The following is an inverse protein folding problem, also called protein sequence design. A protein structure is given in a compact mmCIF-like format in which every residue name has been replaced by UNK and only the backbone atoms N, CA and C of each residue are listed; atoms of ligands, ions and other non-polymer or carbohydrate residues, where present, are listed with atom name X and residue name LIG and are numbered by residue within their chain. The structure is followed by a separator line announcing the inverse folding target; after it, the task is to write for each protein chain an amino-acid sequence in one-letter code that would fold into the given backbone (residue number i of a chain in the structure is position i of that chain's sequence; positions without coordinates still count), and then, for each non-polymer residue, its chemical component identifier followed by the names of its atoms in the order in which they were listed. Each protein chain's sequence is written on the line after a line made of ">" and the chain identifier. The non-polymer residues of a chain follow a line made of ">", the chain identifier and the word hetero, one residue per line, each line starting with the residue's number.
data_IF_493333377861
#
_entry.id   IF_493333377861
#
_cell.length_a   1.000
_cell.length_b   1.000
_cell.length_c   1.000
_cell.angle_alpha   90.00
_cell.angle_beta   90.00
_cell.angle_gamma   90.00
#
_symmetry.space_group_name_H-M   'P 1'
#
loop_
_entity.id
_entity.type
_entity.pdbx_description
1 polymer ?
#
# COMPACT_ATOMS: atom_id res chain seq x y z
N UNK A 1 15.49 -4.11 -18.28
CA UNK A 1 14.70 -5.42 -18.46
C UNK A 1 13.70 -4.93 -17.13
N UNK A 2 12.39 -5.00 -17.66
CA UNK A 2 10.96 -5.41 -16.96
C UNK A 2 11.28 -6.64 -15.81
N UNK A 3 10.87 -6.49 -14.95
CA UNK A 3 11.21 -7.66 -13.63
C UNK A 3 9.94 -8.50 -14.55
N UNK A 4 9.97 -9.28 -14.32
CA UNK A 4 8.47 -10.47 -14.75
C UNK A 4 8.39 -10.72 -13.62
N UNK A 5 7.61 -9.43 -12.93
CA UNK A 5 6.83 -10.33 -11.32
C UNK A 5 6.05 -11.36 -11.76
N UNK A 6 6.02 -12.57 -11.44
CA UNK A 6 5.05 -13.47 -11.33
C UNK A 6 3.84 -12.73 -10.80
N UNK A 7 2.35 -12.57 -10.98
CA UNK A 7 1.30 -11.80 -10.51
C UNK A 7 1.29 -12.29 -9.38
N UNK A 8 1.51 -11.52 -8.19
CA UNK A 8 1.02 -11.72 -6.98
C UNK A 8 -0.46 -12.32 -6.75
N UNK A 9 -0.55 -13.36 -6.17
CA UNK A 9 -2.03 -13.49 -5.76
C UNK A 9 -3.06 -12.52 -5.15
N UNK A 10 -3.78 -12.52 -5.67
CA UNK A 10 -4.70 -11.45 -5.35
C UNK A 10 -5.67 -11.46 -3.85
N UNK A 11 -5.45 -10.45 -3.23
CA UNK A 11 -6.02 -11.02 -1.79
C UNK A 11 -7.42 -10.97 -1.19
N UNK A 12 -7.65 -12.07 -0.90
CA UNK A 12 -9.17 -11.76 -0.99
C UNK A 12 -9.91 -12.10 0.26
N UNK A 13 -9.32 -11.84 1.52
CA UNK A 13 -9.40 -11.60 2.74
C UNK A 13 -8.96 -12.42 3.27
N UNK A 14 -8.48 -13.44 3.23
CA UNK A 14 -7.56 -14.74 4.05
C UNK A 14 -6.41 -14.64 3.39
N UNK A 15 -5.71 -15.05 4.77
CA UNK A 15 -4.04 -14.75 5.33
C UNK A 15 -3.62 -13.58 4.74
N UNK A 16 -4.18 -12.78 5.53
CA UNK A 16 -3.49 -11.40 5.12
C UNK A 16 -2.05 -10.65 5.36
N UNK A 17 -1.43 -11.60 6.60
CA UNK A 17 -0.31 -11.65 6.84
C UNK A 17 0.74 -12.15 5.73
N UNK A 18 0.47 -13.12 4.86
CA UNK A 18 1.69 -13.43 3.91
C UNK A 18 0.86 -12.57 2.66
N UNK A 19 0.01 -12.00 2.33
CA UNK A 19 0.12 -11.20 1.35
C UNK A 19 0.53 -10.15 1.30
N UNK A 20 0.31 -9.60 2.56
CA UNK A 20 1.11 -8.03 3.19
C UNK A 20 2.47 -8.39 3.22
N UNK A 21 3.20 -9.45 3.40
CA UNK A 21 4.71 -9.80 3.20
C UNK A 21 4.93 -9.63 1.52
N UNK A 22 4.22 -10.08 1.29
CA UNK A 22 4.72 -9.98 -0.21
C UNK A 22 4.30 -8.98 -0.77
N UNK A 23 3.39 -8.35 -0.63
CA UNK A 23 3.39 -6.82 -0.98
C UNK A 23 4.38 -5.78 -0.52
N UNK A 24 4.75 -5.97 0.88
CA UNK A 24 5.99 -4.61 1.02
C UNK A 24 7.03 -5.31 0.58
N UNK A 25 7.47 -6.55 0.02
CA UNK A 25 8.59 -7.00 -0.33
C UNK A 25 8.49 -6.09 -2.35
N UNK A 26 7.37 -6.30 -2.70
CA UNK A 26 7.41 -6.37 -3.88
C UNK A 26 7.56 -3.95 -3.85
N UNK A 27 7.21 -3.43 -3.15
CA UNK A 27 7.18 -2.41 -2.77
C UNK A 27 8.59 -1.61 -2.34
N UNK A 28 8.86 -2.24 -1.54
CA UNK A 28 10.48 -2.45 -1.32
C UNK A 28 11.53 -2.74 -2.68
N UNK A 29 11.04 -3.36 -3.35
CA UNK A 29 11.64 -3.36 -4.66
C UNK A 29 11.49 -2.62 -5.54
N UNK A 30 10.84 -1.44 -5.45
CA UNK A 30 10.18 -0.52 -6.43
C UNK A 30 10.41 0.46 -5.76
N UNK A 31 11.30 0.89 -4.45
CA UNK A 31 11.59 1.70 -3.74
C UNK A 31 10.50 3.01 -3.24
N UNK A 32 9.16 2.57 -3.43
CA UNK A 32 8.22 3.39 -3.05
C UNK A 32 7.91 3.05 -1.52
N UNK A 33 8.07 1.86 -0.61
CA UNK A 33 7.54 1.61 0.61
C UNK A 33 7.91 2.72 1.35
N UNK A 34 8.46 3.54 1.18
CA UNK A 34 8.65 4.80 2.36
C UNK A 34 7.50 5.65 2.47
N UNK A 35 6.90 5.48 1.68
CA UNK A 35 5.68 6.46 1.77
C UNK A 35 4.36 5.76 2.47
N UNK A 36 5.05 4.43 3.13
CA UNK A 36 3.78 4.26 3.81
C UNK A 36 4.50 4.41 5.64
N UNK A 37 5.17 5.72 5.82
CA UNK A 37 6.16 5.93 6.86
C UNK A 37 6.19 7.22 6.96
N UNK A 38 6.83 7.75 5.77
CA UNK A 38 6.75 8.87 5.54
C UNK A 38 5.65 10.01 4.59
N UNK A 39 5.21 11.11 5.86
CA UNK A 39 4.21 12.22 5.15
C UNK A 39 4.57 12.78 3.98
N UNK A 40 3.50 13.04 3.29
CA UNK A 40 4.02 14.07 2.33
C UNK A 40 4.56 15.05 3.39
N UNK A 41 5.18 16.56 2.52
CA UNK A 41 5.54 17.49 3.14
C UNK A 41 4.26 18.48 2.88
N UNK A 42 3.92 19.43 4.35
CA UNK A 42 3.04 20.56 3.61
C UNK A 42 3.65 21.42 2.81
N UNK A 43 2.80 21.90 2.25
CA UNK A 43 2.82 23.56 1.23
C UNK A 43 3.52 24.81 2.28
N UNK A 44 4.60 25.18 1.73
CA UNK A 44 4.84 26.58 2.13
C UNK A 44 5.09 27.27 0.97
N UNK A 45 4.65 28.79 1.64
CA UNK A 45 4.43 30.03 0.60
C UNK A 45 5.93 30.28 -0.46
N UNK A 46 7.13 29.93 0.11
CA UNK A 46 8.50 30.27 -0.30
C UNK A 46 9.00 28.89 -0.23
N UNK A 47 8.52 28.26 -1.58
CA UNK A 47 8.97 27.23 -1.29
C UNK A 47 10.05 26.75 -2.44
N UNK A 48 11.23 25.95 -1.91
CA UNK A 48 12.48 25.53 -2.86
C UNK A 48 12.35 24.90 -3.85
N UNK A 49 12.59 25.50 -5.31
CA UNK A 49 12.84 24.09 -5.78
C UNK A 49 12.81 22.85 -5.64
N UNK A 50 13.98 22.45 -4.86
CA UNK A 50 14.23 21.02 -4.55
C UNK A 50 12.98 20.57 -3.53
N UNK A 51 12.73 21.76 -2.49
CA UNK A 51 11.50 21.19 -2.14
C UNK A 51 10.15 20.62 -2.89
N UNK A 52 9.55 21.25 -3.93
CA UNK A 52 8.60 20.99 -4.81
C UNK A 52 9.07 19.71 -5.63
N UNK A 53 10.45 19.78 -5.97
CA UNK A 53 10.88 18.19 -6.53
C UNK A 53 10.62 17.14 -5.71
N UNK A 54 10.75 17.13 -4.49
CA UNK A 54 10.77 16.13 -2.88
C UNK A 54 9.39 15.86 -2.80
N UNK A 55 8.36 16.75 -3.16
CA UNK A 55 6.67 16.63 -3.19
C UNK A 55 6.34 15.92 -4.38
N UNK A 56 7.00 16.14 -5.42
CA UNK A 56 6.18 15.87 -6.69
C UNK A 56 6.95 14.55 -6.84
N UNK A 57 7.88 14.23 -6.69
CA UNK A 57 8.40 12.44 -6.68
C UNK A 57 7.70 11.62 -5.40
N UNK A 58 7.27 12.29 -3.61
CA UNK A 58 6.56 11.51 -3.20
C UNK A 58 5.18 11.14 -3.31
N UNK A 59 4.44 12.16 -4.36
CA UNK A 59 3.11 12.16 -4.77
C UNK A 59 3.31 11.38 -6.00
N UNK A 60 4.54 10.88 -6.86
CA UNK A 60 4.45 10.02 -7.88
C UNK A 60 4.81 8.95 -7.22
N UNK A 61 5.59 8.21 -6.04
CA UNK A 61 5.78 7.47 -5.58
C UNK A 61 4.38 6.64 -4.45
N UNK A 62 4.01 7.40 -3.93
CA UNK A 62 1.98 7.09 -3.36
C UNK A 62 1.85 6.88 -4.27
N UNK A 63 1.77 7.29 -5.46
CA UNK A 63 0.62 7.09 -6.47
C UNK A 63 1.00 5.42 -7.30
N UNK A 64 2.01 5.37 -7.31
CA UNK A 64 2.68 3.96 -7.25
C UNK A 64 2.35 2.84 -6.73
N UNK A 65 2.55 3.54 -5.01
CA UNK A 65 2.00 2.36 -4.05
C UNK A 65 0.88 1.84 -4.06
N UNK A 66 0.22 3.06 -4.04
CA UNK A 66 -1.45 3.05 -4.10
C UNK A 66 -1.96 1.73 -5.11
N UNK A 67 -1.31 2.47 -6.54
CA UNK A 67 -1.94 1.53 -7.30
C UNK A 67 -1.74 -0.30 -7.14
N UNK A 68 0.15 -0.37 -7.27
CA UNK A 68 0.11 -1.87 -6.50
C UNK A 68 -0.54 -2.71 -5.65
N UNK A 69 -1.14 -1.58 -4.77
CA UNK A 69 -1.52 -2.28 -3.19
C UNK A 69 -3.05 -2.38 -4.01
N UNK A 70 -3.73 -1.79 -4.37
CA UNK A 70 -5.28 -2.02 -5.18
C UNK A 70 -4.64 -3.20 -6.22
N UNK A 71 -3.52 -3.29 -7.14
CA UNK A 71 -3.79 -4.38 -8.18
C UNK A 71 -3.41 -5.83 -7.21
N UNK A 72 -3.20 -5.62 -6.15
CA UNK A 72 -3.14 -6.24 -5.25
C UNK A 72 -3.73 -7.21 -4.13
N UNK A 73 -5.53 -6.74 -4.57
CA UNK A 73 -6.58 -6.93 -3.79
C UNK A 73 -7.47 -7.53 -4.89
N UNK A 74 -8.04 -8.64 -4.73
CA UNK A 74 -9.78 -9.10 -5.37
C UNK A 74 -10.07 -7.62 -5.84
N UNK A 75 -10.99 -8.08 -6.91
CA UNK A 75 -12.10 -7.10 -7.67
C UNK A 75 -13.11 -6.73 -6.44
N UNK A 76 -13.65 -7.51 -5.66
CA UNK A 76 -14.58 -6.84 -4.39
C UNK A 76 -13.71 -6.11 -4.00
N UNK A 77 -12.59 -6.19 -3.19
CA UNK A 77 -11.56 -5.51 -1.96
C UNK A 77 -11.53 -4.15 -2.91
N UNK A 78 -11.07 -4.17 -4.09
CA UNK A 78 -10.89 -2.80 -5.02
C UNK A 78 -11.97 -1.95 -4.88
N UNK A 79 -13.44 -2.32 -5.12
CA UNK A 79 -14.58 -2.06 -5.65
C UNK A 79 -14.44 -0.92 -3.80
N UNK A 80 -14.31 -1.55 -2.75
CA UNK A 80 -14.40 -1.12 -1.50
C UNK A 80 -13.67 -0.16 -1.54
N UNK A 81 -12.01 -0.15 -1.24
CA UNK A 81 -11.00 0.59 -0.85
C UNK A 81 -10.27 1.29 -2.83
N UNK A 82 -10.66 1.32 -3.77
CA UNK A 82 -10.79 2.53 -4.62
C UNK A 82 -10.12 3.68 -4.47
N UNK A 83 -11.05 4.78 -3.75
CA UNK A 83 -11.36 5.62 -3.31
C UNK A 83 -10.91 5.99 -1.89
N UNK A 84 -9.73 5.09 -1.66
CA UNK A 84 -8.44 5.88 -0.60
C UNK A 84 -7.74 6.57 -0.94
N UNK A 85 -7.22 7.31 -0.67
CA UNK A 85 -6.44 8.68 -1.12
C UNK A 85 -5.16 8.52 -0.98
N UNK A 86 -4.56 8.02 -0.37
CA UNK A 86 -3.08 7.80 0.03
C UNK A 86 -3.01 6.51 0.62
N UNK A 87 -1.69 5.72 -0.08
CA UNK A 87 -0.98 4.58 0.13
C UNK A 87 -0.97 4.05 1.63
N UNK A 88 -0.66 5.29 2.85
CA UNK A 88 -0.02 4.97 3.79
C UNK A 88 -1.91 4.93 4.56
N UNK A 89 -3.08 5.72 4.01
CA UNK A 89 -4.37 5.53 4.52
C UNK A 89 -5.14 4.00 4.05
N UNK A 90 -4.66 3.66 3.00
CA UNK A 90 -5.61 2.54 2.30
C UNK A 90 -4.02 1.17 3.19
N UNK A 91 -3.40 1.30 3.43
CA UNK A 91 -2.21 0.56 3.97
C UNK A 91 -2.89 0.01 5.62
N UNK A 92 -3.11 1.20 6.01
CA UNK A 92 -3.67 1.08 7.46
C UNK A 92 -5.14 0.33 8.09
N UNK A 93 -5.95 0.97 6.59
CA UNK A 93 -7.31 0.31 6.42
C UNK A 93 -7.34 -1.07 6.81
N UNK A 94 -6.57 -1.76 5.95
CA UNK A 94 -6.27 -2.89 5.35
C UNK A 94 -5.68 -3.67 7.04
N UNK A 95 -4.52 -3.22 7.44
CA UNK A 95 -4.15 -3.91 8.06
C UNK A 95 -5.52 -3.72 9.76
N UNK A 96 -6.17 -2.61 9.98
CA UNK A 96 -6.80 -2.87 10.96
C UNK A 96 -8.21 -3.68 10.94
N UNK A 97 -8.36 -3.93 9.72
CA UNK A 97 -9.86 -4.95 9.19
C UNK A 97 -9.27 -6.17 9.35
N UNK A 98 -7.80 -6.52 8.26
CA UNK A 98 -7.78 -8.28 8.52
C UNK A 98 -6.66 -8.08 9.62
N UNK A 99 -5.74 -7.77 10.46
CA UNK A 99 -5.29 -8.15 11.33
C UNK A 99 -6.55 -8.45 12.84
N UNK A 100 -7.57 -7.79 12.77
CA UNK A 100 -8.16 -8.09 13.58
C UNK A 100 -9.22 -9.51 13.08
N UNK A 101 -9.48 -9.57 11.58
CA UNK A 101 -10.03 -11.07 11.48
C UNK A 101 -8.96 -12.10 11.17
N UNK A 102 -7.86 -12.28 10.91
CA UNK A 102 -6.96 -13.44 11.39
C UNK A 102 -7.26 -13.71 12.61
N UNK A 103 -6.51 -12.84 13.57
CA UNK A 103 -6.59 -12.96 15.19
C UNK A 103 -7.95 -13.65 15.73
N UNK A 104 -8.99 -13.19 14.83
CA UNK A 104 -10.16 -13.99 14.97
C UNK A 104 -10.86 -15.29 14.65
N UNK A 105 -9.90 -15.32 13.30
CA UNK A 105 -10.06 -17.11 12.59
C UNK A 105 -9.54 -18.15 13.24
N UNK A 106 -8.24 -17.58 13.93
CA UNK A 106 -7.50 -18.67 14.43
C UNK A 106 -8.07 -18.99 15.97
N UNK A 107 -8.66 -18.27 16.74
CA UNK A 107 -9.20 -18.56 18.02
C UNK A 107 -10.23 -19.73 17.81
N UNK A 108 -10.86 -20.26 16.22
CA UNK A 108 -11.40 -21.10 16.08
C UNK A 108 -11.09 -22.60 15.70
N UNK A 109 -10.07 -22.59 16.15
CA UNK A 109 -9.41 -23.81 15.40
C UNK A 109 -9.21 -24.63 16.58
N UNK A 110 -10.10 -24.74 17.35
CA UNK A 110 -10.04 -25.81 18.81
C UNK A 110 -10.76 -26.49 18.49
#
# INVERSE_FOLDING_TARGET
>A
MIAKFSKLDKFGGVDFHIWQKKMHFLLTTLKVVYVLSTPILEYVEDETVEQTRRRNKWENDDYICCGHILNGLSDTLLDIYQNVEYAKALWDVLEAKYIAEDASSKKFLV
#
